data_IF_718663834465
#
_entry.id   IF_718663834465
#
_cell.length_a   1.000
_cell.length_b   1.000
_cell.length_c   1.000
_cell.angle_alpha   90.00
_cell.angle_beta   90.00
_cell.angle_gamma   90.00
#
_symmetry.space_group_name_H-M   'P 1'
#
loop_
_entity.id
_entity.type
_entity.pdbx_description
1 polymer ?
#
# COMPACT_ATOMS: atom_id res chain seq x y z
N UNK A 1 -29.52 -70.39 1.77
CA UNK A 1 -28.56 -69.04 3.14
C UNK A 1 -28.65 -67.92 2.57
N UNK A 2 -29.85 -66.89 3.07
CA UNK A 2 -30.72 -65.87 2.35
C UNK A 2 -29.31 -64.55 2.81
N UNK A 3 -29.08 -63.40 2.47
CA UNK A 3 -28.42 -62.36 3.23
C UNK A 3 -29.49 -61.58 4.22
N UNK A 4 -28.76 -61.04 4.96
CA UNK A 4 -29.71 -59.78 5.76
C UNK A 4 -30.05 -58.94 5.24
N UNK A 5 -30.96 -58.42 5.87
CA UNK A 5 -31.20 -56.96 5.42
C UNK A 5 -30.40 -55.73 5.98
N UNK A 6 -30.23 -54.40 5.20
CA UNK A 6 -29.55 -53.47 5.40
C UNK A 6 -30.21 -52.55 7.00
N UNK A 7 -29.56 -51.93 8.21
CA UNK A 7 -30.13 -51.66 9.17
C UNK A 7 -30.79 -49.70 8.46
N UNK A 8 -32.04 -49.66 9.19
CA UNK A 8 -32.53 -48.38 8.81
C UNK A 8 -31.78 -47.01 9.61
N UNK A 9 -31.85 -45.73 9.09
CA UNK A 9 -31.11 -44.72 9.35
C UNK A 9 -31.93 -44.37 10.72
N UNK A 10 -30.75 -44.15 11.81
CA UNK A 10 -31.10 -43.13 12.59
C UNK A 10 -31.48 -42.10 12.73
N UNK A 11 -32.86 -41.48 13.53
CA UNK A 11 -32.94 -40.24 13.54
C UNK A 11 -32.37 -39.28 13.91
N UNK A 12 -31.58 -37.98 13.68
CA UNK A 12 -31.19 -37.07 14.44
C UNK A 12 -31.92 -35.81 15.36
N UNK A 13 -31.09 -36.02 16.35
CA UNK A 13 -32.68 -34.61 17.19
C UNK A 13 -31.91 -33.44 16.83
N UNK A 14 -32.40 -32.58 16.59
CA UNK A 14 -31.35 -31.21 16.21
C UNK A 14 -30.77 -30.62 17.51
N UNK A 15 -29.77 -30.53 17.45
CA UNK A 15 -28.79 -29.79 18.52
C UNK A 15 -28.88 -28.34 18.27
N UNK A 16 -29.22 -27.68 18.73
CA UNK A 16 -29.27 -26.53 19.10
C UNK A 16 -28.15 -25.58 19.02
N UNK A 17 -27.42 -25.27 18.22
CA UNK A 17 -26.09 -24.64 17.80
C UNK A 17 -26.38 -23.34 17.40
N UNK A 18 -26.53 -22.89 18.94
CA UNK A 18 -26.40 -21.03 19.02
C UNK A 18 -25.08 -20.56 18.50
N UNK A 19 -25.15 -20.39 17.28
CA UNK A 19 -24.17 -19.83 16.50
C UNK A 19 -24.24 -17.77 17.15
N UNK A 20 -23.14 -18.16 17.64
CA UNK A 20 -22.68 -16.11 18.35
C UNK A 20 -22.25 -15.46 17.34
N UNK A 21 -23.20 -14.79 17.00
CA UNK A 21 -23.46 -13.79 15.91
C UNK A 21 -22.19 -12.80 16.60
N UNK A 22 -21.01 -12.15 15.75
CA UNK A 22 -20.48 -11.09 16.67
C UNK A 22 -21.18 -10.02 16.10
N UNK A 23 -21.88 -9.86 17.37
CA UNK A 23 -22.66 -8.83 18.34
C UNK A 23 -21.41 -7.27 17.82
N UNK A 24 -21.81 -6.79 16.86
CA UNK A 24 -21.76 -5.72 16.03
C UNK A 24 -22.29 -4.84 17.16
N UNK A 25 -21.43 -4.35 18.11
CA UNK A 25 -22.19 -2.87 19.25
C UNK A 25 -21.76 -1.82 18.45
N UNK A 26 -22.42 -1.32 17.69
CA UNK A 26 -22.87 0.04 17.38
C UNK A 26 -23.20 0.54 18.73
N UNK A 27 -22.52 0.98 19.05
CA UNK A 27 -22.34 1.95 20.50
C UNK A 27 -23.09 3.38 19.48
N UNK A 28 -24.43 3.00 19.71
CA UNK A 28 -24.85 4.51 19.09
C UNK A 28 -25.67 5.45 20.52
N UNK A 29 -24.21 6.16 21.01
CA UNK A 29 -24.48 7.24 21.83
C UNK A 29 -24.89 8.35 20.81
N UNK A 30 -26.11 8.95 21.13
CA UNK A 30 -25.86 10.32 20.27
C UNK A 30 -25.25 11.28 20.89
N UNK A 31 -23.98 11.44 19.77
CA UNK A 31 -23.08 12.54 20.52
C UNK A 31 -23.54 13.71 20.08
N UNK A 32 -23.88 14.32 20.76
CA UNK A 32 -24.15 15.80 21.42
C UNK A 32 -23.06 17.06 20.75
N UNK A 33 -22.11 16.21 20.05
CA UNK A 33 -20.95 16.99 19.65
C UNK A 33 -21.94 18.19 18.46
N UNK A 34 -21.18 19.44 18.09
CA UNK A 34 -22.13 20.06 16.66
C UNK A 34 -21.36 19.58 15.69
N UNK A 35 -21.68 19.37 14.67
CA UNK A 35 -21.18 18.65 13.21
C UNK A 35 -20.35 19.41 13.06
N UNK A 36 -19.36 20.52 13.31
CA UNK A 36 -18.55 20.96 12.76
C UNK A 36 -17.35 20.95 13.17
N UNK A 37 -17.16 20.06 14.23
CA UNK A 37 -15.71 19.95 14.79
C UNK A 37 -14.71 18.61 15.15
N UNK A 38 -14.92 17.55 13.85
CA UNK A 38 -14.60 16.62 13.86
C UNK A 38 -13.15 16.65 12.91
N UNK A 39 -12.30 17.12 13.20
CA UNK A 39 -11.37 17.82 12.43
C UNK A 39 -10.40 16.30 12.46
N UNK A 40 -9.95 15.78 11.21
CA UNK A 40 -9.36 14.45 10.65
C UNK A 40 -8.40 14.23 11.62
N UNK A 41 -8.35 13.32 11.95
CA UNK A 41 -6.33 13.06 12.43
C UNK A 41 -5.64 13.02 11.44
N UNK A 42 -4.31 14.04 12.46
CA UNK A 42 -3.44 14.24 10.89
C UNK A 42 -2.79 13.22 10.37
N UNK A 43 -2.49 13.31 9.31
CA UNK A 43 -1.87 12.39 8.25
C UNK A 43 -0.54 12.84 8.99
N UNK A 44 0.10 11.20 9.41
CA UNK A 44 1.52 11.15 9.98
C UNK A 44 2.05 10.45 8.69
N UNK A 45 3.30 10.95 8.04
CA UNK A 45 3.36 10.04 7.33
C UNK A 45 5.14 9.50 7.77
N UNK A 46 5.64 8.18 8.44
CA UNK A 46 6.77 7.69 8.60
C UNK A 46 7.67 8.18 7.73
N UNK A 47 8.96 8.28 8.50
CA UNK A 47 10.37 8.70 7.67
C UNK A 47 11.01 7.49 6.74
N UNK A 48 10.25 6.19 7.42
CA UNK A 48 10.82 4.78 6.77
C UNK A 48 10.48 4.44 5.33
N UNK A 49 10.28 5.49 4.78
CA UNK A 49 9.41 4.91 3.58
C UNK A 49 10.30 5.00 2.63
N UNK A 50 11.64 5.05 2.97
CA UNK A 50 12.51 5.54 1.51
C UNK A 50 12.77 3.65 1.52
N UNK A 51 13.21 3.80 0.14
CA UNK A 51 13.81 2.56 -0.42
C UNK A 51 15.22 1.81 0.29
N UNK A 52 15.56 0.79 1.02
CA UNK A 52 16.76 0.21 1.10
C UNK A 52 17.12 0.02 -0.31
N UNK A 53 19.29 -0.20 -0.11
CA UNK A 53 20.03 -0.23 -1.47
C UNK A 53 19.17 -2.13 -1.67
N UNK A 54 19.50 -2.41 -3.10
CA UNK A 54 18.80 -3.76 -3.35
C UNK A 54 19.98 -3.70 -4.60
N UNK A 55 20.28 -4.77 -4.61
CA UNK A 55 21.43 -5.51 -5.87
C UNK A 55 22.79 -5.22 -5.76
N UNK A 56 23.34 -4.66 -4.43
CA UNK A 56 24.64 -4.40 -4.05
C UNK A 56 25.49 -5.58 -3.58
N UNK A 57 26.70 -5.46 -4.02
CA UNK A 57 27.43 -6.80 -3.60
C UNK A 57 27.83 -7.60 -2.18
N UNK A 58 27.85 -6.36 -1.27
CA UNK A 58 27.98 -6.27 -0.20
C UNK A 58 26.79 -6.63 0.84
N UNK A 59 25.60 -6.49 0.21
CA UNK A 59 23.94 -6.67 0.98
C UNK A 59 23.37 -7.76 0.10
N UNK A 60 24.05 -8.71 -0.70
CA UNK A 60 23.34 -9.85 -1.57
C UNK A 60 22.11 -10.36 -0.36
N UNK A 61 22.57 -10.72 0.74
CA UNK A 61 21.83 -11.67 1.77
C UNK A 61 20.63 -10.79 1.85
N UNK A 62 20.54 -9.78 2.17
CA UNK A 62 19.42 -8.94 1.87
C UNK A 62 18.09 -8.89 0.96
N UNK A 63 18.89 -8.93 -0.21
CA UNK A 63 18.05 -8.98 -1.44
C UNK A 63 16.97 -10.02 -1.70
N UNK A 64 16.78 -10.80 -0.26
CA UNK A 64 15.94 -11.82 -0.40
C UNK A 64 14.63 -11.49 -0.28
N UNK A 65 14.51 -10.20 1.01
CA UNK A 65 13.08 -9.64 1.62
C UNK A 65 12.91 -8.34 0.89
N UNK A 66 14.24 -7.67 0.82
CA UNK A 66 14.02 -6.65 0.73
C UNK A 66 13.40 -6.03 -0.59
N UNK A 67 13.35 -7.05 -1.89
CA UNK A 67 12.42 -6.78 -3.05
C UNK A 67 11.00 -6.13 -3.03
N UNK A 68 10.18 -6.92 -1.95
CA UNK A 68 9.04 -6.98 -1.20
C UNK A 68 8.63 -5.73 -0.73
N UNK A 69 10.15 -5.68 0.65
CA UNK A 69 9.98 -4.48 1.41
C UNK A 69 9.94 -2.86 0.67
N UNK A 70 10.31 -2.21 -0.57
CA UNK A 70 10.90 -1.63 -1.20
C UNK A 70 9.61 -1.57 -2.08
N UNK A 71 9.25 -2.37 -2.39
CA UNK A 71 8.01 -2.40 -3.38
C UNK A 71 6.65 -2.43 -2.39
N UNK A 72 6.46 -2.67 -1.33
CA UNK A 72 5.39 -2.71 -0.51
C UNK A 72 6.13 -0.90 0.64
N UNK A 73 7.20 -0.45 0.73
CA UNK A 73 7.10 0.87 1.23
C UNK A 73 6.97 2.06 0.13
N UNK A 74 7.11 1.91 -1.02
CA UNK A 74 6.62 2.85 -2.31
C UNK A 74 5.01 2.52 -2.40
N UNK A 75 4.33 1.60 -2.45
CA UNK A 75 3.16 1.66 -2.36
C UNK A 75 2.63 2.42 -1.12
N UNK A 76 2.87 2.02 -0.03
CA UNK A 76 2.63 3.15 1.39
C UNK A 76 2.98 4.54 0.95
N UNK A 77 3.95 4.80 0.43
CA UNK A 77 4.12 6.04 0.05
C UNK A 77 3.21 6.92 -0.84
N UNK A 78 2.97 6.24 -1.73
CA UNK A 78 1.13 6.38 -2.37
C UNK A 78 0.12 6.25 -1.61
N UNK A 79 -0.24 5.56 -0.83
CA UNK A 79 -1.43 5.38 0.34
C UNK A 79 -1.40 6.81 1.01
N UNK A 80 -0.35 7.40 1.41
CA UNK A 80 -0.20 8.64 2.35
C UNK A 80 -0.55 9.98 1.09
N UNK A 81 -0.16 9.60 -0.38
CA UNK A 81 -0.40 10.53 -1.25
C UNK A 81 -1.84 10.99 -1.56
N UNK A 82 -2.31 9.55 -1.37
CA UNK A 82 -3.95 9.99 -1.61
C UNK A 82 -4.54 10.52 -0.23
N UNK A 83 -4.17 9.94 0.98
CA UNK A 83 -4.81 10.82 2.22
C UNK A 83 -4.61 12.06 2.14
N UNK A 84 -3.70 12.62 2.20
CA UNK A 84 -2.86 13.98 1.90
C UNK A 84 -3.86 14.32 0.98
N UNK A 85 -4.25 14.43 -0.02
CA UNK A 85 -5.00 14.66 -1.23
C UNK A 85 -6.32 14.81 -0.92
N UNK A 86 -6.92 13.88 0.03
CA UNK A 86 -8.45 13.72 0.98
C UNK A 86 -8.59 14.76 1.81
N UNK A 87 -7.50 14.50 3.07
CA UNK A 87 -7.10 15.24 4.40
C UNK A 87 -7.30 17.05 3.97
N UNK A 88 -6.85 17.46 2.92
CA UNK A 88 -6.45 18.69 2.39
C UNK A 88 -8.58 19.11 1.71
N UNK A 89 -8.97 18.54 1.63
CA UNK A 89 -10.28 18.70 0.88
C UNK A 89 -11.29 18.09 1.80
N UNK A 90 -11.03 17.94 3.15
CA UNK A 90 -12.42 17.22 4.12
C UNK A 90 -13.55 17.48 4.10
N UNK A 91 -13.55 18.88 3.68
CA UNK A 91 -15.14 19.32 3.92
C UNK A 91 -15.66 18.88 2.67
N UNK A 92 -15.46 18.12 1.61
CA UNK A 92 -15.65 18.31 0.61
C UNK A 92 -15.22 16.52 -0.25
N UNK A 93 -15.11 15.77 0.64
CA UNK A 93 -14.44 14.65 0.55
C UNK A 93 -16.49 13.87 0.06
N UNK A 94 -16.28 13.16 -0.84
CA UNK A 94 -17.55 12.46 -1.76
C UNK A 94 -17.24 10.99 -2.15
N UNK A 95 -18.50 10.16 -2.05
CA UNK A 95 -18.15 8.87 -2.04
C UNK A 95 -17.19 8.35 -3.22
N UNK A 96 -17.62 9.16 -4.11
CA UNK A 96 -16.84 8.43 -5.29
C UNK A 96 -15.33 8.67 -5.17
N UNK A 97 -14.49 9.43 -4.55
CA UNK A 97 -13.43 9.68 -4.43
C UNK A 97 -12.85 7.93 -3.50
N UNK A 98 -13.27 7.87 -2.27
CA UNK A 98 -13.21 6.47 -1.65
C UNK A 98 -13.52 5.52 -2.31
N UNK A 99 -14.60 5.38 -3.31
CA UNK A 99 -14.46 3.92 -3.88
C UNK A 99 -13.37 4.41 -4.97
N UNK A 100 -13.02 5.50 -5.69
CA UNK A 100 -11.41 5.34 -6.06
C UNK A 100 -10.84 4.98 -5.12
N UNK A 101 -10.46 5.32 -3.58
CA UNK A 101 -9.42 4.95 -2.92
C UNK A 101 -9.78 3.57 -2.43
N UNK A 102 -10.83 2.74 -2.51
CA UNK A 102 -11.06 1.21 -2.15
C UNK A 102 -10.85 0.70 -3.50
N UNK A 103 -10.94 1.10 -4.33
CA UNK A 103 -10.04 0.54 -5.95
C UNK A 103 -8.24 0.41 -5.94
N UNK A 104 -7.79 1.18 -5.78
CA UNK A 104 -6.39 1.19 -5.29
C UNK A 104 -5.96 -0.08 -3.90
N UNK A 105 -7.07 -0.02 -2.98
CA UNK A 105 -6.38 -0.94 -1.75
C UNK A 105 -6.56 -2.18 -2.31
N UNK A 106 -7.99 -2.45 -3.09
CA UNK A 106 -7.74 -3.84 -3.90
C UNK A 106 -6.96 -4.42 -3.84
N UNK A 107 -5.74 -3.68 -4.62
CA UNK A 107 -4.76 -4.15 -5.51
C UNK A 107 -3.61 -3.97 -4.30
N UNK A 108 -3.45 -3.49 -3.15
CA UNK A 108 -2.32 -3.60 -2.52
C UNK A 108 -2.70 -4.46 -1.07
N UNK A 109 -3.89 -4.59 -0.84
CA UNK A 109 -4.43 -5.85 0.19
C UNK A 109 -3.56 -7.27 -0.31
N UNK A 110 -3.98 -7.58 -1.35
CA UNK A 110 -3.29 -9.04 -1.62
C UNK A 110 -2.20 -8.84 -1.93
N UNK A 111 -1.31 -7.74 -2.50
CA UNK A 111 -0.46 -7.72 -2.53
C UNK A 111 0.45 -7.67 -1.31
N UNK A 112 0.37 -7.11 -0.12
CA UNK A 112 0.86 -7.55 0.99
C UNK A 112 0.60 -8.65 1.47
N UNK A 113 -0.61 -9.20 1.52
CA UNK A 113 -0.89 -10.59 1.86
C UNK A 113 -0.39 -11.66 1.35
N UNK A 114 0.40 -11.46 0.15
CA UNK A 114 0.93 -12.63 -0.41
C UNK A 114 2.38 -12.51 -0.72
N UNK A 115 2.51 -11.67 0.18
CA UNK A 115 4.16 -11.23 0.85
C UNK A 115 4.13 -12.29 1.98
N UNK A 116 3.00 -12.04 2.57
CA UNK A 116 3.10 -12.83 4.37
C UNK A 116 2.59 -14.16 4.00
N UNK A 117 2.25 -14.49 2.96
CA UNK A 117 1.64 -16.10 2.81
C UNK A 117 3.55 -16.65 1.99
N UNK A 118 4.00 -15.91 0.96
CA UNK A 118 5.27 -16.59 0.73
C UNK A 118 6.20 -16.66 1.65
N UNK A 119 6.49 -15.38 2.65
CA UNK A 119 7.09 -15.45 3.81
C UNK A 119 6.81 -16.71 4.70
N UNK A 120 6.05 -17.22 4.76
CA UNK A 120 5.59 -18.28 5.77
C UNK A 120 5.91 -19.51 5.04
N UNK A 121 5.34 -19.35 3.76
CA UNK A 121 5.66 -21.05 2.91
C UNK A 121 6.77 -21.20 2.56
N UNK A 122 7.64 -20.17 2.06
CA UNK A 122 8.95 -20.33 1.33
C UNK A 122 10.20 -19.73 2.31
N UNK A 123 9.99 -17.87 2.76
CA UNK A 123 11.46 -17.31 3.26
C UNK A 123 11.66 -17.95 4.52
N UNK A 124 10.81 -18.03 5.24
CA UNK A 124 11.05 -18.47 6.62
C UNK A 124 11.72 -20.06 6.65
N UNK A 125 11.05 -20.59 5.91
CA UNK A 125 11.26 -22.35 6.09
C UNK A 125 12.85 -22.44 4.92
N UNK A 126 12.87 -21.64 4.56
CA UNK A 126 13.98 -21.58 2.75
C UNK A 126 15.20 -20.81 4.53
N UNK A 127 15.32 -19.85 4.81
CA UNK A 127 16.40 -19.62 5.88
C UNK A 127 16.51 -20.21 7.36
N UNK A 128 15.37 -20.92 7.56
CA UNK A 128 15.53 -21.91 8.74
C UNK A 128 15.71 -21.14 10.22
N UNK A 129 14.40 -19.83 9.77
CA UNK A 129 14.02 -19.11 10.98
C UNK A 129 12.55 -20.01 11.57
N UNK A 130 12.77 -19.32 13.02
CA UNK A 130 11.53 -19.55 13.73
C UNK A 130 10.03 -18.42 13.46
N UNK A 131 9.35 -19.27 12.56
CA UNK A 131 8.06 -18.51 12.74
C UNK A 131 7.43 -17.50 13.84
N UNK A 132 7.81 -18.53 14.67
CA UNK A 132 7.14 -17.83 16.10
C UNK A 132 7.45 -16.56 16.76
N UNK A 133 9.07 -16.26 16.13
CA UNK A 133 9.75 -15.19 16.76
C UNK A 133 9.38 -13.52 16.35
N UNK A 134 8.72 -14.06 15.30
CA UNK A 134 7.53 -12.42 15.07
C UNK A 134 6.75 -12.59 14.99
N UNK A 135 5.73 -13.41 15.31
CA UNK A 135 4.16 -13.92 14.56
C UNK A 135 3.34 -13.33 15.30
N UNK A 136 3.26 -12.66 16.42
CA UNK A 136 2.82 -11.51 17.48
C UNK A 136 2.38 -10.25 16.44
N UNK A 137 3.57 -9.37 16.28
CA UNK A 137 3.89 -8.36 14.89
C UNK A 137 3.18 -8.79 13.73
N UNK A 138 3.37 -9.60 13.33
CA UNK A 138 2.97 -10.03 12.14
C UNK A 138 0.99 -10.49 12.07
N UNK A 139 0.50 -11.11 13.40
CA UNK A 139 -0.14 -10.94 13.74
C UNK A 139 -1.44 -9.06 13.74
N UNK A 140 -0.34 -8.97 14.10
CA UNK A 140 -0.88 -7.07 14.68
C UNK A 140 -0.97 -6.47 13.20
N UNK A 141 -0.20 -6.93 12.39
CA UNK A 141 -0.47 -6.18 10.70
C UNK A 141 -1.53 -6.36 10.57
N UNK A 142 -1.79 -8.16 9.89
CA UNK A 142 -3.07 -8.50 9.43
C UNK A 142 -4.29 -8.39 10.20
N UNK A 143 -4.52 -7.88 11.45
CA UNK A 143 -5.55 -7.45 12.24
C UNK A 143 -5.79 -6.18 11.52
N UNK A 144 -5.09 -5.54 11.79
CA UNK A 144 -5.40 -3.72 10.71
C UNK A 144 -5.45 -3.82 9.32
N UNK A 145 -5.00 -4.83 8.56
CA UNK A 145 -5.25 -4.99 7.50
C UNK A 145 -6.64 -5.52 7.00
N UNK A 146 -7.00 -6.25 7.93
CA UNK A 146 -8.84 -6.87 8.16
C UNK A 146 -9.28 -5.71 8.13
N UNK A 147 -9.06 -5.49 9.35
CA UNK A 147 -10.31 -3.47 9.91
C UNK A 147 -10.33 -2.30 8.69
N UNK A 148 -9.03 -2.50 8.10
CA UNK A 148 -8.96 -1.72 7.12
C UNK A 148 -9.75 -1.79 5.76
N UNK A 149 -9.86 -3.16 5.29
CA UNK A 149 -10.37 -3.57 4.12
C UNK A 149 -12.06 -3.98 4.72
N UNK A 150 -12.36 -4.08 6.02
CA UNK A 150 -13.80 -3.69 6.67
C UNK A 150 -14.45 -2.54 6.63
N UNK A 151 -13.55 -1.68 7.18
CA UNK A 151 -13.99 0.20 7.18
C UNK A 151 -13.95 0.56 5.38
N UNK A 152 -13.19 -0.12 4.42
CA UNK A 152 -13.76 0.20 2.93
C UNK A 152 -15.31 -0.60 2.74
N UNK A 153 -15.77 -1.54 3.50
CA UNK A 153 -16.62 -2.20 3.12
C UNK A 153 -17.82 -1.30 3.77
N UNK A 154 -17.66 -0.34 4.76
CA UNK A 154 -18.70 0.03 4.86
C UNK A 154 -19.28 2.02 3.97
N UNK A 155 -17.97 1.68 3.00
CA UNK A 155 -18.49 3.35 2.27
C UNK A 155 -20.02 3.22 1.79
N UNK A 156 -20.56 2.57 1.55
CA UNK A 156 -21.78 2.58 1.28
C UNK A 156 -22.94 3.02 1.94
N UNK A 157 -22.62 2.82 3.52
CA UNK A 157 -23.31 3.22 4.96
C UNK A 157 -23.01 4.15 5.84
N UNK A 158 -21.78 4.80 5.45
CA UNK A 158 -21.27 5.60 6.62
C UNK A 158 -20.81 6.97 5.97
N UNK A 159 -21.07 8.07 6.22
CA UNK A 159 -20.73 9.50 5.78
C UNK A 159 -19.04 9.36 5.11
N UNK A 160 -18.90 9.92 4.01
CA UNK A 160 -17.38 10.02 3.55
C UNK A 160 -16.79 10.65 4.62
N UNK A 161 -17.24 11.48 5.48
CA UNK A 161 -15.73 12.15 6.06
C UNK A 161 -15.44 10.98 6.96
N UNK A 162 -16.71 10.81 7.76
CA UNK A 162 -16.72 9.56 8.73
C UNK A 162 -15.88 9.00 8.17
N UNK A 163 -15.63 7.96 7.57
CA UNK A 163 -15.24 6.71 7.05
C UNK A 163 -13.84 7.32 6.89
N UNK A 164 -13.46 8.49 5.79
CA UNK A 164 -12.45 8.31 5.62
C UNK A 164 -11.04 8.85 6.96
N UNK A 165 -12.24 9.49 7.91
CA UNK A 165 -11.31 9.42 9.46
C UNK A 165 -11.04 8.30 9.71
N UNK A 166 -11.90 7.43 9.84
CA UNK A 166 -11.66 6.40 10.21
C UNK A 166 -10.57 5.65 9.56
N UNK A 167 -10.43 5.26 8.29
CA UNK A 167 -9.06 5.26 7.21
C UNK A 167 -7.85 5.51 7.91
N UNK A 168 -7.97 6.95 8.02
CA UNK A 168 -6.80 7.55 8.84
C UNK A 168 -6.23 7.16 9.96
N UNK A 169 -7.44 6.71 10.85
CA UNK A 169 -6.33 6.01 12.35
C UNK A 169 -6.22 4.82 12.22
N UNK A 170 -6.82 3.99 10.95
CA UNK A 170 -6.42 2.50 10.62
C UNK A 170 -5.07 2.35 10.26
N UNK A 171 -4.76 3.27 9.03
CA UNK A 171 -3.36 3.10 7.76
C UNK A 171 -2.57 4.33 9.41
N UNK A 172 -2.54 4.93 10.50
CA UNK A 172 -1.89 5.66 11.25
C UNK A 172 -1.08 4.63 12.23
N UNK A 173 -2.15 3.34 12.24
CA UNK A 173 -1.75 2.51 13.32
C UNK A 173 -0.98 1.34 12.80
N UNK A 174 -1.73 1.15 11.18
CA UNK A 174 -1.18 0.04 10.58
C UNK A 174 0.21 -0.02 10.09
N UNK A 175 0.57 1.30 9.42
CA UNK A 175 2.13 1.82 8.69
C UNK A 175 2.96 1.38 9.41
N UNK A 176 2.88 1.76 10.84
CA UNK A 176 4.02 1.78 12.07
C UNK A 176 4.55 0.72 12.04
N UNK A 177 3.54 -0.33 12.76
CA UNK A 177 3.39 -2.04 12.83
C UNK A 177 4.02 -2.63 11.95
N UNK A 178 3.94 -2.51 10.35
CA UNK A 178 4.25 -2.87 9.71
C UNK A 178 5.44 -2.34 9.10
N UNK A 179 6.35 -1.58 9.11
CA UNK A 179 7.55 -0.76 8.82
C UNK A 179 8.54 -1.81 10.33
N UNK A 180 7.69 -1.87 11.14
CA UNK A 180 8.74 -2.27 12.45
C UNK A 180 8.43 -3.53 12.27
N UNK A 181 7.47 -4.45 11.98
CA UNK A 181 7.66 -6.15 11.44
C UNK A 181 8.47 -6.02 10.33
N UNK A 182 8.45 -5.26 9.36
CA UNK A 182 9.83 -5.21 8.27
C UNK A 182 11.45 -5.38 9.05
N UNK A 183 11.69 -4.01 9.58
CA UNK A 183 12.62 -4.24 10.48
C UNK A 183 12.94 -5.49 11.09
N UNK A 184 12.39 -5.62 11.97
CA UNK A 184 12.53 -6.91 13.03
C UNK A 184 13.07 -8.10 12.00
N UNK A 185 12.00 -8.44 10.82
CA UNK A 185 12.44 -9.77 10.37
C UNK A 185 13.57 -9.41 9.56
N UNK A 186 14.38 -7.64 8.83
CA UNK A 186 15.34 -7.88 8.28
C UNK A 186 16.87 -8.41 9.50
N UNK A 187 16.67 -7.80 10.36
CA UNK A 187 17.66 -7.62 11.46
C UNK A 187 17.32 -9.72 12.01
N UNK A 188 16.20 -10.15 11.91
CA UNK A 188 16.12 -11.72 12.39
C UNK A 188 16.70 -12.88 11.27
N UNK A 189 16.65 -12.26 9.68
CA UNK A 189 16.93 -13.13 8.59
C UNK A 189 18.30 -12.60 8.32
N UNK A 190 18.82 -12.10 8.67
CA UNK A 190 20.40 -11.38 8.05
C UNK A 190 21.19 -12.23 8.15
N UNK A 191 21.37 -12.63 9.65
CA UNK A 191 22.56 -13.15 10.35
C UNK A 191 22.10 -14.59 9.77
N UNK A 192 20.54 -15.17 9.66
CA UNK A 192 20.77 -16.48 9.46
C UNK A 192 20.89 -17.00 7.69
N UNK A 193 20.57 -15.87 6.85
CA UNK A 193 20.79 -15.86 5.31
C UNK A 193 22.66 -15.54 5.01
N UNK A 194 23.29 -15.17 5.75
CA UNK A 194 24.51 -15.03 5.71
C UNK A 194 25.31 -15.94 6.05
N UNK A 195 25.18 -16.88 6.93
CA UNK A 195 25.85 -18.07 7.72
C UNK A 195 25.62 -19.54 6.57
N UNK A 196 24.40 -19.40 6.30
CA UNK A 196 23.89 -20.81 5.15
C UNK A 196 23.78 -20.52 3.54
N UNK A 197 23.69 -19.26 3.22
CA UNK A 197 22.93 -19.39 2.28
C UNK A 197 24.39 -18.61 1.59
N UNK A 198 24.30 -18.77 -0.13
CA UNK A 198 24.98 -17.96 -0.84
C UNK A 198 24.00 -17.28 -2.30
N UNK A 199 24.71 -15.94 -2.59
CA UNK A 199 24.40 -15.24 -4.16
C UNK A 199 23.44 -16.12 -4.88
N UNK A 200 23.53 -16.71 -4.95
CA UNK A 200 22.62 -17.97 -6.08
C UNK A 200 21.76 -18.64 -5.29
N UNK A 201 21.80 -19.03 -3.99
CA UNK A 201 20.49 -19.50 -3.83
C UNK A 201 19.54 -18.31 -2.94
N UNK A 202 19.68 -17.09 -3.11
CA UNK A 202 18.99 -16.23 -3.04
C UNK A 202 18.26 -15.66 -4.47
N UNK A 203 19.29 -15.62 -5.96
CA UNK A 203 18.65 -15.60 -7.27
C UNK A 203 17.23 -16.57 -7.21
N UNK A 204 17.94 -17.98 -6.67
CA UNK A 204 16.70 -19.01 -6.59
C UNK A 204 15.68 -19.01 -5.97
N UNK A 205 15.58 -18.39 -4.50
CA UNK A 205 14.29 -17.74 -3.76
C UNK A 205 13.87 -16.85 -4.66
N UNK A 206 14.50 -15.39 -5.20
CA UNK A 206 13.63 -14.91 -5.85
C UNK A 206 12.95 -15.22 -7.57
N UNK A 207 13.53 -16.25 -7.95
CA UNK A 207 12.75 -16.86 -9.04
C UNK A 207 11.55 -17.71 -8.09
N UNK A 208 11.97 -17.99 -7.09
CA UNK A 208 10.46 -19.16 -6.20
C UNK A 208 9.34 -17.97 -5.86
N UNK A 209 9.61 -16.40 -5.21
CA UNK A 209 8.98 -15.55 -4.96
C UNK A 209 7.99 -15.04 -6.77
N UNK A 210 9.00 -14.99 -7.54
CA UNK A 210 8.02 -14.82 -8.96
C UNK A 210 7.29 -15.59 -9.59
N UNK A 211 7.37 -16.68 -9.38
CA UNK A 211 6.73 -17.90 -9.32
C UNK A 211 5.72 -18.03 -8.56
N UNK A 212 5.44 -17.74 -7.19
CA UNK A 212 4.39 -17.41 -6.24
C UNK A 212 3.60 -16.50 -6.00
N UNK A 213 4.04 -15.35 -7.18
CA UNK A 213 3.61 -14.07 -7.11
C UNK A 213 2.43 -14.18 -8.66
N UNK A 214 2.90 -15.34 -9.59
CA UNK A 214 1.94 -15.54 -10.73
C UNK A 214 1.26 -16.69 -10.17
N UNK A 215 0.76 -17.18 -9.13
CA UNK A 215 -0.42 -18.18 -8.65
C UNK A 215 -1.13 -16.94 -7.84
N UNK A 216 -0.72 -16.02 -7.40
CA UNK A 216 -1.82 -14.89 -7.01
C UNK A 216 -2.90 -14.20 -7.65
N UNK A 217 -3.46 -13.72 -7.04
CA UNK A 217 -4.84 -12.60 -7.53
C UNK A 217 -4.47 -11.81 -8.24
N UNK A 218 -3.68 -10.74 -8.66
CA UNK A 218 -3.14 -9.73 -9.85
C UNK A 218 -1.86 -10.00 -9.95
N UNK A 219 -1.65 -11.38 -10.64
CA UNK A 219 -0.15 -11.44 -11.08
C UNK A 219 0.81 -10.90 -11.85
N UNK A 220 -0.27 -9.93 -13.06
CA UNK A 220 1.05 -9.03 -13.66
C UNK A 220 0.58 -7.80 -13.15
N UNK A 221 -0.20 -7.52 -12.40
CA UNK A 221 -0.21 -6.12 -11.34
C UNK A 221 1.11 -6.07 -10.43
N UNK A 222 1.30 -7.33 -9.57
CA UNK A 222 1.93 -7.49 -8.48
C UNK A 222 3.23 -7.66 -9.26
N UNK A 223 3.39 -8.37 -10.16
CA UNK A 223 4.83 -8.32 -10.91
C UNK A 223 5.12 -6.81 -10.99
N UNK A 224 4.71 -6.36 -12.00
CA UNK A 224 5.05 -4.49 -11.67
C UNK A 224 5.18 -4.00 -10.50
N UNK A 225 4.26 -3.83 -9.80
CA UNK A 225 4.49 -3.52 -8.71
C UNK A 225 5.93 -3.46 -7.91
N UNK A 226 6.49 -4.67 -7.91
CA UNK A 226 7.78 -4.99 -7.27
C UNK A 226 8.90 -4.31 -7.65
N UNK A 227 8.49 -3.75 -9.15
CA UNK A 227 9.52 -3.05 -9.93
C UNK A 227 9.47 -1.84 -9.96
N UNK A 228 8.33 -1.22 -9.56
CA UNK A 228 7.68 -0.15 -9.72
C UNK A 228 8.46 1.23 -8.94
N UNK A 229 9.33 0.33 -8.03
CA UNK A 229 10.97 1.70 -7.62
C UNK A 229 12.05 1.05 -7.78
N UNK A 230 12.68 0.70 -9.00
CA UNK A 230 13.80 0.31 -9.06
C UNK A 230 14.17 1.72 -10.34
N UNK A 231 15.74 2.04 -10.08
CA UNK A 231 15.90 2.39 -11.33
C UNK A 231 15.83 1.46 -12.72
N UNK A 232 15.64 2.40 -14.49
CA UNK A 232 15.40 1.59 -15.31
C UNK A 232 16.44 0.33 -15.28
N UNK A 233 17.77 0.83 -15.29
CA UNK A 233 18.43 -0.10 -15.60
C UNK A 233 18.72 -1.71 -14.36
N UNK A 234 18.33 -0.89 -13.16
CA UNK A 234 17.94 -2.44 -12.50
C UNK A 234 16.98 -3.26 -12.53
N UNK A 235 15.78 -2.57 -13.09
CA UNK A 235 14.17 -2.80 -13.60
C UNK A 235 15.14 -4.09 -14.65
N UNK A 236 15.42 -3.27 -16.09
CA UNK A 236 15.25 -4.29 -17.02
C UNK A 236 16.88 -5.32 -16.29
N UNK A 237 18.01 -5.23 -15.81
CA UNK A 237 18.24 -6.56 -15.17
C UNK A 237 17.38 -7.79 -14.61
N UNK A 238 16.77 -6.86 -13.47
CA UNK A 238 15.90 -8.04 -12.86
C UNK A 238 14.68 -8.71 -13.76
N UNK A 239 14.02 -8.10 -14.85
CA UNK A 239 13.38 -8.46 -15.58
C UNK A 239 13.85 -9.56 -16.74
N UNK A 240 15.19 -9.20 -17.09
CA UNK A 240 15.59 -10.36 -17.60
C UNK A 240 15.82 -11.56 -17.29
N UNK A 241 16.26 -11.09 -15.77
CA UNK A 241 16.74 -12.82 -14.75
C UNK A 241 15.42 -13.65 -14.61
N UNK A 242 14.60 -12.75 -14.12
CA UNK A 242 13.40 -13.51 -13.31
C UNK A 242 12.29 -13.63 -14.22
N UNK A 243 12.12 -12.98 -14.81
CA UNK A 243 10.82 -12.81 -15.60
C UNK A 243 11.14 -14.01 -17.42
N UNK A 244 10.63 -14.85 -17.10
CA UNK A 244 11.51 -15.77 -18.52
C UNK A 244 9.81 -15.59 -19.30
N UNK A 245 10.43 -16.30 -21.01
CA UNK A 245 8.93 -16.32 -21.71
C UNK A 245 8.09 -15.56 -21.72
N UNK A 246 7.20 -15.65 -22.33
CA UNK A 246 5.84 -14.70 -23.17
C UNK A 246 5.63 -13.69 -21.96
N UNK A 247 6.14 -13.95 -20.57
CA UNK A 247 5.89 -13.16 -19.25
C UNK A 247 6.77 -12.17 -19.92
N UNK A 248 7.93 -12.36 -20.37
CA UNK A 248 8.78 -11.35 -20.48
C UNK A 248 8.08 -10.17 -21.48
N UNK A 249 7.99 -10.50 -22.49
CA UNK A 249 7.42 -9.83 -23.88
C UNK A 249 6.49 -8.85 -23.36
N UNK A 250 5.40 -9.85 -22.75
CA UNK A 250 4.15 -8.89 -22.06
C UNK A 250 4.42 -7.74 -21.17
N UNK A 251 5.47 -8.29 -20.41
CA UNK A 251 5.91 -7.26 -19.45
C UNK A 251 5.55 -5.71 -19.73
N UNK A 252 6.15 -5.43 -20.55
CA UNK A 252 5.72 -3.36 -20.93
C UNK A 252 4.14 -3.54 -21.01
N UNK A 253 3.46 -4.57 -21.52
CA UNK A 253 1.77 -4.11 -21.59
C UNK A 253 1.53 -4.09 -20.32
N UNK A 254 1.69 -4.82 -19.31
CA UNK A 254 1.22 -5.38 -18.16
C UNK A 254 1.79 -3.50 -17.17
N UNK A 255 2.96 -3.12 -17.60
CA UNK A 255 3.80 -2.12 -16.85
C UNK A 255 2.22 -0.77 -17.39
N UNK A 256 1.86 -0.28 -18.72
CA UNK A 256 1.54 0.20 -18.95
C UNK A 256 -0.37 0.03 -18.43
N UNK A 257 -0.59 -1.21 -18.53
CA UNK A 257 -1.93 -1.59 -18.08
C UNK A 257 -2.11 -1.13 -16.47
N UNK A 258 -0.79 -1.23 -15.85
CA UNK A 258 -0.82 -0.90 -14.10
C UNK A 258 -0.73 0.55 -14.11
N UNK A 259 0.08 1.39 -14.69
CA UNK A 259 0.11 2.47 -14.92
C UNK A 259 -1.37 3.04 -15.29
N UNK A 260 -1.88 3.12 -15.54
CA UNK A 260 -3.54 3.66 -16.57
C UNK A 260 -4.96 2.63 -15.59
N UNK A 261 -4.15 1.91 -14.40
CA UNK A 261 -5.36 1.63 -13.92
C UNK A 261 -5.02 1.79 -12.42
N UNK A 262 -3.86 1.57 -11.85
CA UNK A 262 -3.06 1.57 -10.46
C UNK A 262 -2.02 2.99 -10.19
N UNK A 263 -1.92 3.50 -11.13
CA UNK A 263 -0.60 4.52 -10.41
C UNK A 263 -1.33 5.82 -10.94
N UNK A 264 -1.83 5.71 -11.74
CA UNK A 264 -2.98 6.78 -12.41
C UNK A 264 -3.90 7.38 -11.42
N UNK A 265 -4.56 6.24 -10.96
CA UNK A 265 -5.35 6.77 -9.33
C UNK A 265 -4.55 7.78 -8.39
N UNK A 266 -2.97 7.39 -8.05
CA UNK A 266 -2.33 8.22 -7.18
C UNK A 266 -1.89 9.36 -8.11
N UNK A 267 -1.93 9.45 -8.98
CA UNK A 267 -1.34 10.54 -9.94
C UNK A 267 -2.08 11.51 -10.47
N UNK A 268 -4.20 11.33 -10.32
CA UNK A 268 -5.41 12.12 -10.13
C UNK A 268 -4.89 12.38 -8.64
N UNK A 269 -5.43 11.74 -7.71
CA UNK A 269 -5.39 12.40 -6.65
C UNK A 269 -3.82 13.75 -6.04
N UNK A 270 -3.14 13.29 -6.17
CA UNK A 270 -1.66 14.35 -6.13
C UNK A 270 -2.02 16.06 -7.03
N UNK A 271 -2.78 15.77 -8.25
CA UNK A 271 -2.91 16.57 -9.52
C UNK A 271 -4.43 17.34 -9.07
N UNK A 272 -5.20 16.73 -8.23
CA UNK A 272 -5.89 17.40 -7.34
C UNK A 272 -5.33 18.40 -6.21
N UNK A 273 -4.87 17.51 -5.08
CA UNK A 273 -4.34 17.89 -4.45
C UNK A 273 -3.34 19.99 -4.30
N UNK A 274 -2.58 19.54 -5.68
CA UNK A 274 -1.71 20.74 -6.29
C UNK A 274 -2.77 21.77 -6.91
N UNK A 275 -3.69 21.55 -7.63
CA UNK A 275 -4.61 22.39 -7.85
C UNK A 275 -5.46 22.85 -6.79
N UNK A 276 -6.20 21.90 -5.84
CA UNK A 276 -6.27 22.87 -4.30
C UNK A 276 -5.70 23.92 -3.72
N UNK A 277 -4.19 23.39 -3.45
CA UNK A 277 -3.15 24.39 -2.61
C UNK A 277 -3.03 25.36 -3.63
N UNK A 278 -3.05 26.03 -4.34
CA UNK A 278 -2.96 26.71 -5.72
C UNK A 278 -4.03 27.82 -5.86
N UNK A 279 -5.39 26.82 -5.30
CA UNK A 279 -6.74 27.95 -5.22
C UNK A 279 -6.31 29.27 -4.05
N UNK A 280 -6.31 27.94 -2.95
CA UNK A 280 -5.85 28.62 -1.46
C UNK A 280 -5.03 29.89 -1.61
N UNK A 281 -3.60 29.42 -2.23
CA UNK A 281 -2.16 30.33 -2.38
C UNK A 281 -3.20 31.71 -2.80
N UNK A 282 -3.60 31.30 -4.09
CA UNK A 282 -4.13 32.68 -4.97
C UNK A 282 -5.35 33.58 -4.11
N UNK A 283 -6.46 32.78 -3.75
CA UNK A 283 -7.25 33.46 -2.82
C UNK A 283 -7.23 34.27 -1.73
N UNK A 284 -5.49 33.54 -0.98
CA UNK A 284 -4.73 33.78 0.03
C UNK A 284 -4.32 35.36 -0.46
N UNK A 285 -3.32 35.49 -1.42
CA UNK A 285 -2.95 36.51 -2.15
C UNK A 285 -3.88 37.58 -1.99
N UNK A 286 -5.32 37.81 -3.06
CA UNK A 286 -6.11 38.18 -3.22
C UNK A 286 -6.80 38.64 -2.07
N UNK A 287 -7.24 38.02 -1.40
CA UNK A 287 -7.45 38.75 0.38
C UNK A 287 -6.30 39.90 0.80
N UNK A 288 -5.67 39.01 0.79
CA UNK A 288 -3.99 40.00 1.42
C UNK A 288 -3.72 41.55 0.42
N UNK A 289 -4.15 41.53 -0.73
CA UNK A 289 -4.24 43.08 -1.65
C UNK A 289 -5.92 43.23 -1.87
N UNK A 290 -6.76 42.60 -1.00
CA UNK A 290 -8.26 43.55 -1.14
C UNK A 290 -8.07 44.33 0.09
N UNK A 291 -7.56 43.72 1.46
CA UNK A 291 -8.02 44.00 2.67
C UNK A 291 -6.77 45.50 2.85
N UNK A 292 -5.60 44.88 2.42
CA UNK A 292 -4.47 46.02 2.71
C UNK A 292 -4.03 45.89 4.21
N UNK A 293 -3.88 44.42 4.61
CA UNK A 293 -3.06 44.15 5.59
C UNK A 293 -1.48 44.65 5.53
N UNK A 294 -1.09 45.81 6.22
CA UNK A 294 0.25 46.06 6.03
C UNK A 294 0.90 45.31 6.54
N UNK A 295 2.40 45.21 5.92
CA UNK A 295 3.40 44.60 6.56
C UNK A 295 3.97 44.69 7.36
N UNK A 296 3.71 44.99 8.34
CA UNK A 296 4.81 45.40 9.80
C UNK A 296 4.40 44.08 10.88
N UNK A 297 5.09 43.55 11.57
CA UNK A 297 5.50 42.21 12.42
C UNK A 297 4.31 41.40 12.04
N UNK A 298 5.19 40.25 11.19
CA UNK A 298 4.80 38.84 11.74
C UNK A 298 6.22 38.14 11.23
N UNK A 299 7.06 37.97 12.64
CA UNK A 299 8.27 36.94 12.34
C UNK A 299 7.59 35.62 11.62
N UNK A 300 9.15 35.18 10.89
CA UNK A 300 9.05 33.90 10.17
C UNK A 300 8.74 32.62 11.35
N UNK A 301 7.52 32.69 11.96
CA UNK A 301 6.98 31.11 12.57
C UNK A 301 7.08 30.00 11.84
N UNK A 302 8.25 29.22 11.71
CA UNK A 302 7.88 28.04 11.04
C UNK A 302 6.98 27.19 10.66
N UNK A 303 7.14 27.50 8.82
CA UNK A 303 6.31 26.39 8.38
C UNK A 303 6.87 25.37 8.59
N UNK A 304 5.84 24.47 8.44
CA UNK A 304 6.47 23.05 8.61
C UNK A 304 6.80 22.77 6.89
N UNK A 305 8.28 22.03 6.79
CA UNK A 305 9.31 21.99 5.87
C UNK A 305 8.20 21.20 4.65
N UNK A 306 7.55 22.21 3.78
CA UNK A 306 7.37 21.76 2.65
C UNK A 306 8.13 21.74 1.64
N UNK A 307 9.22 21.90 1.66
CA UNK A 307 10.32 23.06 0.69
C UNK A 307 11.00 21.49 0.03
N UNK A 308 10.81 20.57 0.32
CA UNK A 308 11.23 19.33 -0.22
C UNK A 308 10.51 18.65 -1.40
N UNK A 309 9.47 18.77 -1.51
CA UNK A 309 8.36 18.01 -2.13
C UNK A 309 7.67 18.94 -3.07
N UNK A 310 7.63 20.28 -3.29
CA UNK A 310 7.19 21.03 -4.81
C UNK A 310 8.36 21.02 -5.69
N UNK A 311 9.69 21.28 -5.35
CA UNK A 311 10.72 20.79 -6.55
C UNK A 311 11.01 19.91 -6.69
N UNK A 312 10.70 18.21 -6.03
CA UNK A 312 10.95 16.86 -6.52
C UNK A 312 9.33 16.81 -7.09
N UNK A 313 8.32 17.22 -6.89
CA UNK A 313 7.10 17.16 -7.66
C UNK A 313 7.25 17.74 -8.64
N UNK A 314 7.53 19.35 -9.18
CA UNK A 314 7.80 19.27 -10.54
C UNK A 314 8.80 18.65 -11.49
N UNK A 315 9.95 18.48 -10.78
CA UNK A 315 10.87 17.23 -11.61
C UNK A 315 9.86 15.51 -11.76
N UNK A 316 8.99 15.26 -10.72
CA UNK A 316 8.46 13.83 -11.36
C UNK A 316 7.68 14.39 -12.20
N UNK A 317 6.32 15.69 -12.37
CA UNK A 317 5.45 15.43 -13.45
C UNK A 317 6.25 15.70 -14.92
N UNK A 318 7.02 16.99 -14.57
CA UNK A 318 7.80 17.54 -15.69
C UNK A 318 8.85 15.75 -16.56
N UNK A 319 9.21 14.82 -15.68
CA UNK A 319 9.86 13.44 -15.79
C UNK A 319 8.51 12.49 -16.90
N UNK A 320 7.45 12.51 -15.85
CA UNK A 320 6.10 11.60 -16.54
C UNK A 320 5.53 12.25 -17.94
N UNK A 321 5.42 13.71 -17.85
CA UNK A 321 5.00 14.60 -19.17
C UNK A 321 6.08 14.16 -20.40
N UNK A 322 7.11 14.46 -20.09
CA UNK A 322 8.39 13.85 -21.09
C UNK A 322 8.26 12.37 -21.62
N UNK A 323 8.20 11.51 -20.61
CA UNK A 323 8.19 10.15 -20.66
C UNK A 323 6.67 9.69 -21.44
N UNK A 324 5.56 10.31 -21.71
CA UNK A 324 4.24 10.27 -22.06
C UNK A 324 4.29 11.17 -23.34
N UNK A 325 4.86 11.97 -23.32
CA UNK A 325 5.67 12.48 -24.44
C UNK A 325 6.69 12.52 -25.64
N UNK A 326 7.58 11.56 -25.09
CA UNK A 326 8.21 10.68 -26.20
C UNK A 326 7.75 8.75 -26.20
N UNK A 327 6.93 8.66 -25.45
CA UNK A 327 6.27 7.88 -25.79
C UNK A 327 4.83 7.69 -27.11
N UNK A 328 3.90 9.03 -27.14
CA UNK A 328 3.57 9.46 -28.01
C UNK A 328 4.13 9.59 -29.21
N UNK A 329 5.78 10.42 -29.67
CA UNK A 329 5.92 10.70 -30.99
C UNK A 329 6.80 9.27 -31.61
N UNK A 330 6.92 7.84 -30.87
CA UNK A 330 7.41 7.06 -31.26
C UNK A 330 6.34 5.83 -31.64
N UNK A 331 5.09 6.29 -32.08
CA UNK A 331 4.00 5.89 -32.56
C UNK A 331 3.36 6.88 -33.49
N UNK A 332 3.93 7.64 -34.37
CA UNK A 332 3.67 8.72 -35.27
C UNK A 332 4.55 8.36 -36.78
N UNK A 333 5.14 6.87 -36.64
CA UNK A 333 5.94 6.39 -37.73
C UNK A 333 5.63 4.81 -37.81
#
# INVERSE_FOLDING_TARGET
MAPSPPPSPLSRHPLNDARSQPTLRLHTAPSSAPPNARLPPPVTRPAQLSAAKYAAPASWHSDAYTLAHNAIKRQLASLYDIMDSIASRIHHVVGAELDTFARWWRVLEPFITEYFDFEADVLLNWAAADPSALAHLKHLCLDHIRQLCGTFELRRYVDPTDLFCTIVREVNALVPHLLHYMSALDAHLSPLIRARHSPQSVVALTRSYVAYVKKGENPHVHLVLLTTWMKSRVKDKWINTYVRGFSRLLFRRWERYTARTHIAIVAAFRTRAVKEARRTAASRIRRRTEFGEHVDDVSFGSMPSVGGSIRSLNVAVARVKRDLSRSANRFAV
#
